data_IF_919540910864
#
_entry.id   IF_919540910864
#
_cell.length_a   1.000
_cell.length_b   1.000
_cell.length_c   1.000
_cell.angle_alpha   90.00
_cell.angle_beta   90.00
_cell.angle_gamma   90.00
#
_symmetry.space_group_name_H-M   'P 1'
#
loop_
_entity.id
_entity.type
_entity.pdbx_description
1 polymer ?
#
# COMPACT_ATOMS: atom_id res chain seq x y z
N UNK A 1 -4.95 -18.73 -41.68
CA UNK A 1 -4.46 -18.95 -40.01
C UNK A 1 -4.07 -17.43 -39.45
N UNK A 2 -4.69 -16.95 -38.55
CA UNK A 2 -4.36 -15.08 -37.76
C UNK A 2 -3.80 -15.91 -36.88
N UNK A 3 -2.61 -15.46 -36.82
CA UNK A 3 -1.79 -15.40 -35.47
C UNK A 3 -2.34 -14.12 -34.38
N UNK A 4 -2.49 -14.22 -33.47
CA UNK A 4 -3.13 -12.96 -32.69
C UNK A 4 -1.95 -11.42 -32.22
N UNK A 5 -2.07 -10.68 -32.89
CA UNK A 5 -1.43 -9.50 -32.67
C UNK A 5 -1.61 -9.52 -30.71
N UNK A 6 0.22 -9.81 -30.50
CA UNK A 6 -0.04 -9.55 -29.38
C UNK A 6 0.51 -7.78 -29.24
N UNK A 7 -0.27 -7.34 -28.87
CA UNK A 7 -0.42 -6.03 -28.78
C UNK A 7 0.84 -5.93 -27.97
N UNK A 8 1.93 -4.61 -28.55
CA UNK A 8 2.98 -4.33 -27.88
C UNK A 8 2.69 -2.70 -27.15
N UNK A 9 1.38 -2.59 -26.74
CA UNK A 9 0.59 -1.53 -25.99
C UNK A 9 1.08 -1.53 -24.69
N UNK A 10 1.39 -0.61 -23.89
CA UNK A 10 1.55 -0.56 -22.17
C UNK A 10 0.54 -0.98 -21.63
N UNK A 11 0.60 -2.17 -20.75
CA UNK A 11 -0.06 -2.80 -20.42
C UNK A 11 -0.43 -1.46 -18.78
N UNK A 12 -0.01 -0.90 -18.24
CA UNK A 12 -0.10 -0.01 -17.48
C UNK A 12 -0.25 1.66 -18.24
N UNK A 13 -0.63 2.48 -17.41
CA UNK A 13 -1.34 3.86 -18.02
C UNK A 13 0.02 4.80 -17.97
N UNK A 14 0.42 5.37 -19.16
CA UNK A 14 1.43 6.47 -19.26
C UNK A 14 1.23 7.45 -18.50
N UNK A 15 0.54 7.78 -17.76
CA UNK A 15 -0.21 9.20 -16.80
C UNK A 15 0.58 9.62 -16.26
N UNK A 16 1.32 11.18 -15.92
CA UNK A 16 2.05 11.47 -15.26
C UNK A 16 1.53 11.70 -13.60
N UNK A 17 0.26 12.09 -13.69
CA UNK A 17 -0.67 11.94 -12.71
C UNK A 17 -1.73 11.01 -12.73
N UNK A 18 -1.57 9.84 -11.78
CA UNK A 18 -2.80 9.04 -11.78
C UNK A 18 -3.92 9.27 -10.63
N UNK A 19 -5.23 9.89 -10.74
CA UNK A 19 -6.12 10.13 -9.94
C UNK A 19 -6.60 8.98 -9.64
N UNK A 20 -7.03 8.39 -8.27
CA UNK A 20 -7.66 7.12 -7.59
C UNK A 20 -8.93 7.10 -7.01
N UNK A 21 -9.92 6.88 -7.26
CA UNK A 21 -11.16 7.21 -5.65
C UNK A 21 -11.16 6.05 -4.81
N UNK A 22 -10.82 4.75 -5.57
CA UNK A 22 -10.40 3.35 -4.51
C UNK A 22 -11.29 3.40 -3.77
N UNK A 23 -13.07 3.00 -4.03
CA UNK A 23 -14.12 3.13 -3.61
C UNK A 23 -14.22 1.64 -2.50
N UNK A 24 -14.45 2.46 -1.01
CA UNK A 24 -14.52 1.11 -0.43
C UNK A 24 -12.95 0.66 0.25
N UNK A 25 -12.26 1.36 -0.01
CA UNK A 25 -11.12 2.10 0.77
C UNK A 25 -10.64 3.40 1.05
N UNK A 26 -11.18 4.03 0.22
CA UNK A 26 -10.95 5.73 0.68
C UNK A 26 -12.36 6.28 0.94
N UNK A 27 -13.15 6.94 1.76
CA UNK A 27 -13.88 7.53 2.06
C UNK A 27 -14.45 8.24 0.67
N UNK A 28 -15.98 8.50 0.78
CA UNK A 28 -16.55 9.19 -0.36
C UNK A 28 -15.97 10.39 -0.35
N UNK A 29 -15.68 11.09 -1.91
CA UNK A 29 -14.69 12.32 -1.89
C UNK A 29 -13.62 12.78 -1.84
N UNK A 30 -13.23 11.70 -1.41
CA UNK A 30 -11.61 11.53 -0.85
C UNK A 30 -10.74 10.48 -2.51
N UNK A 31 -9.68 10.73 -2.82
CA UNK A 31 -8.82 10.47 -4.07
C UNK A 31 -7.51 10.25 -3.26
N UNK A 32 -6.77 9.30 -3.90
CA UNK A 32 -4.85 8.38 -4.11
C UNK A 32 -5.10 9.67 -5.48
N UNK A 33 -3.86 10.67 -5.60
CA UNK A 33 -3.64 11.11 -6.26
C UNK A 33 -1.83 10.76 -6.29
N UNK A 34 -1.17 10.02 -7.76
CA UNK A 34 0.42 10.14 -7.59
C UNK A 34 0.50 10.27 -9.09
N UNK A 35 2.08 11.02 -8.31
CA UNK A 35 2.97 11.97 -9.62
C UNK A 35 3.74 10.56 -9.50
N UNK A 36 3.90 9.88 -10.21
CA UNK A 36 4.83 8.68 -10.89
C UNK A 36 6.23 9.21 -11.31
N UNK A 37 6.66 10.13 -12.06
CA UNK A 37 7.98 10.57 -12.30
C UNK A 37 8.84 10.68 -10.66
N UNK A 38 8.26 11.40 -9.53
CA UNK A 38 9.14 11.35 -9.05
C UNK A 38 8.43 10.61 -7.64
N UNK A 39 7.64 9.79 -7.87
CA UNK A 39 6.70 8.86 -7.19
C UNK A 39 6.28 9.02 -6.02
N UNK A 40 5.55 10.47 -5.87
CA UNK A 40 4.80 11.43 -4.69
C UNK A 40 3.27 11.03 -4.87
N UNK A 41 3.43 10.26 -3.63
CA UNK A 41 2.23 9.98 -3.63
C UNK A 41 0.75 10.75 -2.39
N UNK A 42 -0.18 11.44 -2.73
CA UNK A 42 -0.85 12.39 -1.79
C UNK A 42 -2.46 11.65 -1.60
N UNK A 43 -2.79 11.64 -0.55
CA UNK A 43 -4.49 11.44 -0.21
C UNK A 43 -4.95 12.63 -0.09
N UNK A 44 -5.36 13.51 -0.73
CA UNK A 44 -6.74 14.38 -0.96
C UNK A 44 -7.97 14.50 -0.99
N UNK A 45 -9.01 15.15 0.38
CA UNK A 45 -10.14 15.28 0.61
C UNK A 45 -10.93 16.25 -0.51
N UNK A 46 -12.54 15.86 -0.05
CA UNK A 46 -13.44 16.66 -1.07
C UNK A 46 -12.87 18.84 -0.28
N UNK A 47 -13.13 19.58 -0.80
CA UNK A 47 -13.05 20.94 -0.41
C UNK A 47 -14.52 21.10 0.24
N UNK A 48 -14.14 21.74 1.86
CA UNK A 48 -15.44 21.69 2.56
C UNK A 48 -16.13 22.80 2.26
N UNK A 49 -15.97 23.89 1.07
CA UNK A 49 -16.99 24.70 0.32
C UNK A 49 -16.18 24.87 -0.72
N UNK A 50 -17.32 24.96 -2.17
CA UNK A 50 -17.69 25.51 -3.36
C UNK A 50 -16.65 26.46 -3.34
N UNK A 51 -15.41 26.53 -4.32
CA UNK A 51 -14.16 27.46 -4.32
C UNK A 51 -13.31 27.27 -3.82
N UNK A 52 -13.00 26.04 -3.17
CA UNK A 52 -11.82 25.85 -1.76
C UNK A 52 -10.90 24.95 -2.82
N UNK A 53 -9.26 24.92 -2.33
CA UNK A 53 -8.74 23.75 -2.67
C UNK A 53 -9.00 22.30 -1.82
N UNK A 54 -8.70 21.44 -2.97
CA UNK A 54 -8.89 20.22 -2.06
C UNK A 54 -7.90 20.17 -0.98
N UNK A 55 -8.28 19.40 0.21
CA UNK A 55 -7.60 19.30 1.14
C UNK A 55 -6.18 18.05 1.27
N UNK A 56 -5.22 18.42 1.66
CA UNK A 56 -3.96 17.59 1.92
C UNK A 56 -4.03 16.64 2.91
N UNK A 57 -5.01 15.41 2.97
CA UNK A 57 -4.84 14.81 4.11
C UNK A 57 -3.64 13.72 4.21
N UNK A 58 -2.93 13.57 3.73
CA UNK A 58 -1.36 12.74 3.80
C UNK A 58 -0.43 12.88 2.14
N UNK A 59 1.10 12.57 2.70
CA UNK A 59 1.61 12.53 1.41
C UNK A 59 3.03 11.64 1.73
N UNK A 60 3.48 10.85 0.82
CA UNK A 60 4.48 9.77 0.59
C UNK A 60 4.96 9.92 -0.71
N UNK A 61 6.84 10.08 0.03
CA UNK A 61 7.84 10.05 -0.86
C UNK A 61 7.75 8.53 -1.59
N UNK A 62 7.72 8.44 -2.85
CA UNK A 62 8.30 6.27 -2.99
C UNK A 62 9.51 6.13 -4.08
N UNK A 63 10.20 5.91 -3.89
CA UNK A 63 11.40 4.96 -4.29
C UNK A 63 10.71 4.86 -5.90
N UNK A 64 11.61 4.72 -7.08
CA UNK A 64 11.23 3.90 -7.95
C UNK A 64 10.50 2.84 -8.72
N UNK A 65 11.38 2.24 -7.89
CA UNK A 65 11.51 0.45 -7.13
C UNK A 65 9.94 0.31 -6.71
N UNK A 66 9.86 0.81 -5.56
CA UNK A 66 8.64 0.49 -4.93
C UNK A 66 7.28 1.27 -5.48
N UNK A 67 7.70 2.59 -6.57
CA UNK A 67 6.81 3.12 -7.47
C UNK A 67 6.26 1.39 -8.38
N UNK A 68 7.31 1.06 -8.99
CA UNK A 68 7.32 -0.51 -9.52
C UNK A 68 6.18 -1.49 -9.07
N UNK A 69 6.11 -0.66 -8.02
CA UNK A 69 4.74 -2.02 -7.09
C UNK A 69 3.78 -0.74 -6.93
N UNK A 70 3.71 -0.68 -6.39
CA UNK A 70 2.64 0.99 -6.33
C UNK A 70 1.91 1.07 -7.93
N UNK A 71 2.01 1.54 -8.78
CA UNK A 71 1.52 1.64 -9.69
C UNK A 71 0.15 0.62 -9.76
N UNK A 72 1.23 -0.93 -10.47
CA UNK A 72 0.19 -1.72 -10.75
C UNK A 72 -0.70 -2.84 -9.25
N UNK A 73 -0.40 -2.15 -8.22
CA UNK A 73 -1.95 -2.17 -7.14
C UNK A 73 -2.55 -1.43 -7.35
N UNK A 74 -2.67 -0.13 -7.62
CA UNK A 74 -3.74 0.69 -7.53
C UNK A 74 -4.12 0.54 -8.62
N UNK A 75 -3.64 0.73 -9.83
CA UNK A 75 -4.54 0.52 -11.22
C UNK A 75 -5.13 -0.74 -11.52
N UNK A 76 -4.58 -1.77 -10.46
CA UNK A 76 -5.43 -3.27 -10.43
C UNK A 76 -7.06 -3.52 -9.57
N UNK A 77 -6.83 -2.19 -8.86
CA UNK A 77 -7.86 -2.30 -8.06
C UNK A 77 -9.39 -1.24 -8.70
N UNK A 78 -10.62 -2.93 -8.71
CA UNK A 78 -10.99 -3.58 -7.02
C UNK A 78 -10.26 -5.11 -7.24
N UNK A 79 -9.68 -5.58 -8.52
CA UNK A 79 -8.88 -6.97 -8.28
C UNK A 79 -8.33 -7.21 -8.06
N UNK A 80 -7.39 -8.23 -7.23
CA UNK A 80 -5.98 -8.47 -7.17
C UNK A 80 -4.86 -7.92 -8.22
N UNK A 81 -3.90 -7.59 -7.91
CA UNK A 81 -2.71 -7.56 -9.01
C UNK A 81 -2.01 -8.95 -8.57
N UNK A 82 -1.62 -9.26 -10.54
CA UNK A 82 -0.94 -10.39 -9.94
C UNK A 82 0.37 -10.75 -9.75
N UNK A 83 1.13 -11.68 -9.36
CA UNK A 83 2.59 -11.94 -8.94
C UNK A 83 3.50 -11.22 -11.01
N UNK A 84 2.63 -11.97 -11.53
CA UNK A 84 3.76 -11.87 -12.84
C UNK A 84 3.26 -10.11 -13.16
N UNK A 85 2.67 -9.80 -13.43
CA UNK A 85 2.42 -8.05 -13.31
C UNK A 85 3.69 -7.43 -12.19
N UNK A 86 3.69 -7.51 -10.98
CA UNK A 86 4.66 -7.35 -9.91
C UNK A 86 5.62 -7.26 -10.07
N UNK A 87 6.31 -8.90 -10.99
CA UNK A 87 7.35 -9.34 -11.09
C UNK A 87 7.83 -8.29 -12.72
N UNK A 88 7.40 -8.38 -13.60
CA UNK A 88 7.34 -7.63 -14.56
C UNK A 88 7.29 -6.22 -14.21
N UNK A 89 6.83 -5.85 -13.71
CA UNK A 89 6.64 -3.68 -13.29
C UNK A 89 8.53 -3.83 -12.85
N UNK A 90 8.82 -4.94 -11.77
CA UNK A 90 9.98 -4.90 -11.02
C UNK A 90 11.33 -5.23 -11.97
N UNK A 91 11.21 -5.64 -13.02
CA UNK A 91 12.53 -6.10 -13.64
C UNK A 91 12.32 -4.82 -14.89
N UNK A 92 11.01 -4.72 -15.41
CA UNK A 92 11.41 -4.01 -16.35
C UNK A 92 10.81 -2.48 -16.68
N UNK A 93 10.13 -2.26 -15.18
CA UNK A 93 9.12 -0.76 -15.57
C UNK A 93 9.96 0.41 -15.35
N UNK A 94 11.43 0.41 -14.11
CA UNK A 94 12.46 1.35 -14.33
C UNK A 94 12.94 2.14 -15.74
N UNK A 95 13.31 0.79 -16.70
CA UNK A 95 13.87 0.65 -18.29
C UNK A 95 13.40 1.19 -19.32
N UNK A 96 12.51 0.17 -19.26
CA UNK A 96 11.31 0.35 -20.54
C UNK A 96 9.99 -0.04 -20.01
N UNK A 97 8.82 0.35 -20.73
CA UNK A 97 7.39 -0.08 -20.88
C UNK A 97 7.15 -1.76 -21.12
N UNK A 98 6.19 -1.52 -19.57
CA UNK A 98 5.76 -3.02 -19.09
C UNK A 98 4.28 -3.30 -20.33
N UNK A 99 4.73 -4.83 -21.07
CA UNK A 99 4.04 -4.95 -22.16
C UNK A 99 3.26 -6.11 -21.98
N UNK A 100 2.22 -6.57 -22.87
CA UNK A 100 1.80 -8.21 -22.45
C UNK A 100 2.45 -9.47 -22.69
N UNK A 101 3.85 -9.23 -23.82
CA UNK A 101 4.32 -10.47 -23.56
C UNK A 101 5.82 -10.41 -22.93
N UNK A 102 5.78 -9.73 -22.14
CA UNK A 102 6.73 -9.68 -20.38
C UNK A 102 6.27 -10.03 -19.58
N UNK A 103 4.82 -9.56 -19.48
CA UNK A 103 3.67 -10.23 -17.93
C UNK A 103 4.12 -11.78 -18.61
N UNK A 104 3.72 -12.13 -19.83
CA UNK A 104 3.26 -13.63 -20.16
C UNK A 104 4.44 -14.18 -20.02
N UNK A 105 5.77 -13.86 -20.09
CA UNK A 105 6.99 -14.63 -20.33
C UNK A 105 7.48 -14.30 -18.57
N UNK A 106 7.00 -13.74 -17.52
CA UNK A 106 7.13 -13.86 -16.15
C UNK A 106 6.23 -14.79 -15.60
N UNK A 107 5.21 -15.01 -16.81
CA UNK A 107 3.95 -15.81 -15.51
C UNK A 107 4.58 -17.36 -15.88
N UNK A 108 5.34 -17.39 -17.30
CA UNK A 108 5.27 -18.53 -17.87
C UNK A 108 6.35 -18.87 -16.79
N UNK A 109 7.15 -18.45 -16.62
CA UNK A 109 8.74 -18.51 -15.64
C UNK A 109 8.07 -18.80 -14.05
N UNK A 110 6.95 -18.36 -13.83
CA UNK A 110 6.69 -18.23 -12.33
C UNK A 110 5.93 -19.89 -11.83
N UNK A 111 5.15 -20.07 -13.43
CA UNK A 111 4.46 -21.36 -13.13
C UNK A 111 5.41 -22.20 -13.36
N UNK A 112 6.67 -22.40 -14.14
CA UNK A 112 7.82 -23.56 -14.05
C UNK A 112 8.22 -23.66 -12.89
N UNK A 113 8.56 -22.60 -12.16
CA UNK A 113 9.34 -22.36 -10.38
C UNK A 113 8.39 -22.59 -9.57
N UNK A 114 6.68 -23.21 -10.06
CA UNK A 114 5.96 -23.64 -8.36
C UNK A 114 5.95 -24.94 -8.74
N UNK A 115 6.03 -25.38 -10.33
CA UNK A 115 6.00 -26.52 -10.80
C UNK A 115 6.59 -27.51 -10.02
N UNK A 116 8.38 -26.89 -10.34
CA UNK A 116 9.97 -27.61 -9.50
C UNK A 116 9.66 -27.92 -8.02
N UNK A 117 8.71 -26.84 -7.18
CA UNK A 117 8.48 -27.31 -5.86
C UNK A 117 9.72 -27.29 -5.12
N UNK A 118 10.78 -26.62 -5.61
CA UNK A 118 12.28 -26.65 -4.69
C UNK A 118 12.78 -25.47 -4.16
N UNK A 119 11.34 -24.44 -3.73
CA UNK A 119 11.77 -23.29 -2.89
C UNK A 119 12.21 -22.00 -4.27
N UNK A 120 12.53 -22.88 -5.46
CA UNK A 120 13.13 -21.08 -6.02
C UNK A 120 11.83 -20.25 -6.39
N UNK A 121 10.92 -20.54 -6.65
CA UNK A 121 9.92 -19.37 -6.59
C UNK A 121 10.05 -18.77 -4.98
N UNK A 122 10.35 -19.18 -4.06
CA UNK A 122 10.16 -18.10 -3.00
C UNK A 122 11.34 -17.57 -3.45
N UNK A 123 12.20 -18.07 -3.88
CA UNK A 123 13.82 -17.02 -3.71
C UNK A 123 13.31 -15.67 -4.80
N UNK A 124 12.67 -16.43 -5.92
CA UNK A 124 12.27 -15.36 -7.10
C UNK A 124 11.21 -14.59 -6.91
N UNK A 125 9.70 -14.38 -5.65
CA UNK A 125 9.49 -13.56 -4.92
C UNK A 125 10.11 -12.72 -3.71
N UNK A 126 11.14 -13.78 -3.31
CA UNK A 126 11.76 -12.45 -2.21
C UNK A 126 11.66 -10.75 -2.53
N UNK A 127 12.56 -10.40 -3.40
CA UNK A 127 12.57 -8.95 -3.54
C UNK A 127 11.46 -8.42 -3.96
N UNK A 128 10.42 -8.71 -4.47
CA UNK A 128 9.27 -8.05 -4.72
C UNK A 128 8.63 -8.02 -3.37
N UNK A 129 8.39 -9.04 -2.70
CA UNK A 129 7.85 -8.99 -0.88
C UNK A 129 8.22 -8.48 -0.50
N UNK A 130 9.68 -8.23 -0.50
CA UNK A 130 10.45 -6.90 0.25
C UNK A 130 10.03 -5.53 -0.28
N UNK A 131 9.78 -5.01 -1.24
CA UNK A 131 9.16 -4.01 -1.83
C UNK A 131 8.03 -3.87 -1.52
N UNK A 132 6.99 -4.92 -1.33
CA UNK A 132 5.74 -4.43 -0.98
C UNK A 132 5.64 -4.25 0.49
N UNK A 133 6.48 -4.99 1.51
CA UNK A 133 6.55 -4.56 2.69
C UNK A 133 6.50 -3.54 3.07
N UNK A 134 7.75 -2.49 2.35
CA UNK A 134 7.95 -0.93 2.26
C UNK A 134 6.81 -0.07 1.73
N UNK A 135 6.27 -0.42 0.42
CA UNK A 135 5.29 -0.05 0.00
C UNK A 135 3.94 -0.07 1.15
N UNK A 136 3.61 -0.81 1.41
CA UNK A 136 2.72 -1.47 2.53
C UNK A 136 2.87 -0.29 3.54
N UNK A 137 4.03 -0.67 4.35
CA UNK A 137 3.71 0.51 5.57
C UNK A 137 4.08 2.43 4.82
N UNK A 138 4.30 2.88 3.78
CA UNK A 138 4.00 3.74 3.22
C UNK A 138 2.20 4.25 3.04
N UNK A 139 2.02 3.40 2.34
CA UNK A 139 0.39 3.25 2.48
C UNK A 139 -0.53 3.10 3.88
N UNK A 140 -0.01 2.71 4.44
CA UNK A 140 -0.58 2.54 6.25
C UNK A 140 -0.56 4.22 6.13
N UNK A 141 0.08 5.24 6.20
CA UNK A 141 -0.08 6.69 6.24
C UNK A 141 -0.98 7.37 5.25
N UNK A 142 -1.32 6.92 4.23
CA UNK A 142 -2.62 7.13 3.57
C UNK A 142 -3.57 6.40 3.86
N UNK A 143 -4.06 5.24 4.97
CA UNK A 143 -5.13 4.87 5.04
C UNK A 143 -5.20 3.61 4.09
N UNK A 144 -4.42 2.81 3.61
CA UNK A 144 -4.63 1.82 2.51
C UNK A 144 -3.76 0.43 3.10
N UNK A 145 -4.28 -0.80 2.88
CA UNK A 145 -3.84 -2.03 3.50
C UNK A 145 -3.60 -2.86 2.19
N UNK A 146 -2.37 -3.47 2.54
CA UNK A 146 -1.70 -4.35 1.24
C UNK A 146 -2.16 -5.84 1.89
N UNK A 147 -2.75 -6.67 1.44
CA UNK A 147 -2.88 -7.85 1.56
C UNK A 147 -2.60 -8.93 0.89
N UNK A 148 -1.47 -10.15 1.06
CA UNK A 148 -1.32 -11.17 -0.05
C UNK A 148 -2.11 -12.30 -0.29
N UNK A 149 -2.38 -12.47 -1.51
CA UNK A 149 -3.08 -13.92 -1.81
C UNK A 149 -2.41 -15.08 -1.81
N UNK A 150 -2.24 -16.12 -1.86
CA UNK A 150 -1.23 -16.86 -1.57
C UNK A 150 -1.27 -17.22 -3.41
N UNK A 151 0.01 -17.80 -3.56
CA UNK A 151 0.33 -18.10 -5.20
C UNK A 151 -0.19 -17.08 -6.17
N UNK A 152 -0.70 -15.89 -6.10
CA UNK A 152 -1.94 -15.34 -6.98
C UNK A 152 -1.53 -13.89 -6.88
N UNK A 153 -0.65 -13.35 -6.23
CA UNK A 153 -1.10 -11.66 -5.99
C UNK A 153 -1.38 -11.16 -4.54
N UNK A 154 -1.65 -9.59 -5.01
CA UNK A 154 -1.96 -8.90 -3.56
C UNK A 154 -3.44 -8.01 -4.19
N UNK A 155 -3.87 -8.04 -2.96
CA UNK A 155 -5.14 -6.61 -3.18
C UNK A 155 -5.19 -5.97 -2.13
N UNK A 156 -5.50 -4.66 -2.65
CA UNK A 156 -5.48 -3.25 -2.21
C UNK A 156 -6.92 -3.51 -1.06
N UNK A 157 -6.76 -2.30 0.37
CA UNK A 157 -7.68 -2.91 1.27
C UNK A 157 -7.62 -1.63 2.28
N UNK A 158 -8.87 -1.09 2.70
CA UNK A 158 -8.92 -0.16 3.77
C UNK A 158 -7.98 -0.69 5.13
N UNK A 159 -7.21 0.39 5.58
CA UNK A 159 -6.31 0.42 6.70
C UNK A 159 -7.37 -0.51 8.05
N UNK A 160 -7.52 -1.17 8.35
CA UNK A 160 -8.47 -1.21 9.21
C UNK A 160 -7.75 -0.56 10.77
N UNK A 161 -8.05 0.31 11.48
CA UNK A 161 -7.32 0.81 12.93
C UNK A 161 -7.52 -0.27 13.86
N UNK A 162 -6.47 -0.59 14.32
CA UNK A 162 -6.54 -1.55 14.95
C UNK A 162 -6.67 -0.74 16.37
N UNK A 163 -8.54 -1.26 16.70
CA UNK A 163 -8.70 -0.97 18.07
C UNK A 163 -7.16 -1.02 18.97
N UNK A 164 -6.81 -0.17 19.50
CA UNK A 164 -5.79 -0.35 20.62
C UNK A 164 -6.88 -0.46 21.77
N UNK A 165 -7.24 -1.71 22.52
CA UNK A 165 -7.72 -2.48 23.62
C UNK A 165 -6.27 -1.56 24.32
N UNK A 166 -7.50 -0.06 24.92
CA UNK A 166 -7.22 0.55 26.32
C UNK A 166 -6.88 -0.18 26.96
N UNK A 167 -5.92 -0.90 27.59
CA UNK A 167 -5.63 -1.68 28.63
C UNK A 167 -5.87 -0.90 29.96
N UNK A 168 -6.95 -0.65 30.61
CA UNK A 168 -7.32 0.20 31.90
C UNK A 168 -6.13 -0.56 32.74
N UNK A 169 -5.14 0.25 32.62
CA UNK A 169 -4.21 0.18 34.14
C UNK A 169 -4.15 1.19 34.91
N UNK A 170 -5.46 1.27 35.73
CA UNK A 170 -5.69 2.11 37.31
C UNK A 170 -4.58 1.93 37.43
N UNK A 171 -4.20 2.76 37.57
CA UNK A 171 -2.91 3.11 38.37
C UNK A 171 -3.21 4.09 39.44
N UNK A 172 -3.94 3.57 40.72
CA UNK A 172 -4.36 4.02 42.02
C UNK A 172 -3.30 4.93 42.28
N UNK A 173 -3.31 6.08 42.34
CA UNK A 173 -2.54 7.36 43.39
C UNK A 173 -2.92 6.90 44.60
N UNK A 174 -1.95 7.03 45.86
CA UNK A 174 -2.21 6.74 46.85
C UNK A 174 -2.32 8.26 47.27
N UNK A 175 -3.53 8.25 47.47
CA UNK A 175 -3.69 9.92 48.85
C UNK A 175 -2.80 9.81 49.71
N UNK A 176 -1.76 10.54 49.98
CA UNK A 176 -1.25 11.27 51.78
C UNK A 176 -2.54 11.88 52.33
N UNK A 177 -3.29 11.50 53.10
CA UNK A 177 -4.15 12.21 54.37
C UNK A 177 -3.13 13.25 54.99
N UNK A 178 -3.00 13.96 55.64
CA UNK A 178 -2.39 14.84 56.09
C UNK A 178 -3.27 14.78 57.82
N UNK A 179 -2.68 13.57 58.39
CA UNK A 179 -3.06 13.79 59.96
C UNK A 179 -2.60 15.24 60.86
N UNK A 180 -3.24 16.14 60.93
CA UNK A 180 -2.98 17.09 62.24
C UNK A 180 -3.30 16.44 63.55
N UNK A 181 -2.00 16.10 64.59
CA UNK A 181 -2.05 16.09 65.85
C UNK A 181 -2.04 17.36 66.13
N UNK A 182 -3.59 17.82 66.94
CA UNK A 182 -3.22 19.24 68.20
C UNK A 182 -3.41 18.24 69.43
N UNK A 183 -2.44 18.12 70.76
CA UNK A 183 -3.06 18.20 71.61
C UNK A 183 -1.36 18.33 73.03
N UNK A 184 -1.62 19.60 73.16
CA UNK A 184 -2.08 19.94 74.56
C UNK A 184 -1.27 19.57 75.80
N UNK A 185 -0.10 20.85 76.52
CA UNK A 185 -0.62 20.80 78.19
C UNK A 185 1.04 20.28 78.56
N UNK A 186 1.42 21.33 79.53
CA UNK A 186 1.65 21.14 80.87
C UNK A 186 2.76 20.39 80.92
N UNK A 187 4.07 20.96 81.33
CA UNK A 187 4.11 21.85 82.76
C UNK A 187 5.46 22.51 82.31
#
# INVERSE_FOLDING_TARGET
MNAPLVSDQPLLPVEEILHLSLPGILPAGEILAIFTPDGVAVRLGAPKREGQPPRLLGARLFTVSECCALVPLVVSYPHHCPYEVLLACYQYGATKQVTEPRVAACRQRLHRLLDHGDGSFEHEMRPIRNIISRVRLKLHGLGIDVTSMLETGYLLRPLRRRHRRAGTHSRKVPVLSSTSTSERTAR
#
